data_IF_569339841587
#
_entry.id   IF_569339841587
#
_cell.length_a   1.000
_cell.length_b   1.000
_cell.length_c   1.000
_cell.angle_alpha   90.00
_cell.angle_beta   90.00
_cell.angle_gamma   90.00
#
_symmetry.space_group_name_H-M   'P 1'
#
loop_
_entity.id
_entity.type
_entity.pdbx_description
1 polymer ?
#
# COMPACT_ATOMS: atom_id res chain seq x y z
N UNK A 1 -30.65 6.90 5.31
CA UNK A 1 -29.63 6.40 4.57
C UNK A 1 -27.98 6.15 5.13
N UNK A 2 -27.84 5.06 5.22
CA UNK A 2 -26.23 5.05 5.85
C UNK A 2 -25.35 6.05 5.09
N UNK A 3 -24.44 7.12 5.94
CA UNK A 3 -23.59 7.88 5.66
C UNK A 3 -22.21 7.22 4.66
N UNK A 4 -21.96 7.33 3.27
CA UNK A 4 -20.73 6.96 2.80
C UNK A 4 -19.97 6.95 3.85
N UNK A 5 -19.28 7.89 4.20
CA UNK A 5 -18.16 7.89 5.54
C UNK A 5 -18.84 6.84 6.75
N UNK A 6 -19.49 6.22 7.21
CA UNK A 6 -19.73 5.39 8.06
C UNK A 6 -19.43 3.86 7.12
N UNK A 7 -20.02 3.66 5.93
CA UNK A 7 -19.53 2.51 5.34
C UNK A 7 -17.86 2.43 5.16
N UNK A 8 -17.19 3.67 5.00
CA UNK A 8 -15.53 3.86 4.74
C UNK A 8 -15.17 3.44 6.24
N UNK A 9 -15.84 3.87 7.12
CA UNK A 9 -15.51 3.51 8.69
C UNK A 9 -15.34 2.39 8.61
N UNK A 10 -16.74 1.23 8.39
CA UNK A 10 -16.67 0.04 8.55
C UNK A 10 -15.85 -0.73 7.89
N UNK A 11 -15.32 -0.15 6.81
CA UNK A 11 -14.35 -0.95 5.92
C UNK A 11 -13.30 -1.03 6.68
N UNK A 12 -12.64 0.24 7.18
CA UNK A 12 -11.23 0.33 7.64
C UNK A 12 -11.26 -0.60 9.49
N UNK A 13 -12.35 -0.79 10.05
CA UNK A 13 -12.80 -1.45 11.14
C UNK A 13 -12.38 -2.79 10.93
N UNK A 14 -12.57 -3.36 9.47
CA UNK A 14 -12.63 -4.51 9.09
C UNK A 14 -11.18 -5.01 8.49
N UNK A 15 -9.99 -3.73 8.52
CA UNK A 15 -8.72 -4.30 7.66
C UNK A 15 -8.22 -5.26 8.29
N UNK A 16 -7.99 -5.86 9.82
CA UNK A 16 -7.33 -7.38 9.98
C UNK A 16 -7.78 -8.11 9.28
N UNK A 17 -9.74 -8.53 9.35
CA UNK A 17 -9.90 -9.64 9.02
C UNK A 17 -10.34 -9.56 7.11
N UNK A 18 -9.98 -8.48 6.86
CA UNK A 18 -9.75 -8.45 5.01
C UNK A 18 -8.57 -9.47 4.45
N UNK A 19 -7.04 -9.16 5.51
CA UNK A 19 -5.84 -9.31 5.59
C UNK A 19 -5.93 -11.42 6.01
N UNK A 20 -6.61 -11.37 7.13
CA UNK A 20 -6.57 -12.97 7.85
C UNK A 20 -7.73 -13.77 6.49
N UNK A 21 -8.64 -13.40 6.19
CA UNK A 21 -9.50 -14.18 5.27
C UNK A 21 -8.68 -14.04 4.24
N UNK A 22 -8.05 -13.43 3.04
CA UNK A 22 -7.74 -13.34 2.23
C UNK A 22 -6.15 -14.07 1.99
N UNK A 23 -5.38 -14.19 3.25
CA UNK A 23 -4.21 -14.55 3.57
C UNK A 23 -4.58 -16.47 3.58
N UNK A 24 -5.73 -16.77 4.40
CA UNK A 24 -6.13 -18.27 4.57
C UNK A 24 -6.77 -18.68 2.92
N UNK A 25 -7.55 -18.00 2.27
CA UNK A 25 -7.87 -18.17 1.11
C UNK A 25 -7.17 -18.59 -0.04
N UNK A 26 -5.58 -17.68 -0.18
CA UNK A 26 -4.70 -17.87 -1.32
C UNK A 26 -4.08 -18.46 -1.06
N UNK A 27 -3.91 -19.04 0.31
CA UNK A 27 -3.33 -20.24 0.55
C UNK A 27 -3.34 -21.58 -0.23
N UNK A 28 -4.73 -21.65 -0.28
CA UNK A 28 -5.53 -22.80 -1.10
C UNK A 28 -5.66 -22.73 -2.57
N UNK A 29 -4.69 -21.38 -2.86
CA UNK A 29 -4.87 -21.30 -4.54
C UNK A 29 -3.71 -22.63 -5.27
N UNK A 30 -4.48 -23.01 -6.33
CA UNK A 30 -3.89 -24.59 -6.94
C UNK A 30 -2.61 -23.49 -7.92
N UNK A 31 -1.63 -23.79 -7.50
CA UNK A 31 -0.74 -23.35 -8.09
C UNK A 31 0.67 -24.78 -8.89
N UNK A 32 0.95 -24.19 -10.30
CA UNK A 32 1.60 -25.44 -11.02
C UNK A 32 2.93 -25.30 -10.18
N UNK A 33 3.43 -26.83 -10.54
CA UNK A 33 4.65 -27.41 -9.75
C UNK A 33 5.48 -25.75 -10.54
N UNK A 34 5.87 -25.64 -11.70
CA UNK A 34 6.96 -25.00 -12.64
C UNK A 34 7.00 -23.32 -11.94
N UNK A 35 5.66 -22.93 -11.38
CA UNK A 35 5.63 -21.78 -10.54
C UNK A 35 6.89 -22.04 -9.60
N UNK A 36 7.24 -22.80 -9.06
CA UNK A 36 8.29 -22.85 -7.60
C UNK A 36 9.71 -22.58 -8.23
N UNK A 37 9.69 -22.45 -9.75
CA UNK A 37 11.25 -22.53 -9.87
C UNK A 37 11.37 -21.32 -10.58
N UNK A 38 10.48 -20.12 -10.62
CA UNK A 38 10.40 -18.27 -10.84
C UNK A 38 12.12 -17.81 -10.26
N UNK A 39 12.82 -17.06 -11.02
CA UNK A 39 13.77 -16.27 -10.83
C UNK A 39 13.88 -14.68 -10.81
N UNK A 40 12.26 -14.48 -10.86
CA UNK A 40 11.92 -13.44 -10.66
C UNK A 40 10.74 -12.91 -10.47
N UNK A 41 9.94 -11.64 -9.77
CA UNK A 41 8.60 -11.25 -9.89
C UNK A 41 8.67 -10.10 -10.50
N UNK A 42 7.41 -9.80 -11.14
CA UNK A 42 6.86 -8.40 -11.84
C UNK A 42 5.54 -8.20 -11.32
N UNK A 43 5.55 -7.63 -10.38
CA UNK A 43 3.98 -7.12 -9.79
C UNK A 43 3.23 -5.86 -10.80
N UNK A 44 1.94 -6.37 -11.16
CA UNK A 44 1.62 -5.14 -11.85
C UNK A 44 0.42 -4.94 -10.97
N UNK A 45 0.05 -3.39 -10.98
CA UNK A 45 -1.10 -2.62 -10.45
C UNK A 45 -0.90 -1.40 -10.11
N UNK A 46 -2.42 -0.99 -10.22
CA UNK A 46 -2.21 0.50 -10.16
C UNK A 46 -2.90 1.70 -9.02
N UNK A 47 -2.91 2.28 -8.48
CA UNK A 47 -3.09 3.06 -7.37
C UNK A 47 -3.47 1.74 -5.65
N UNK A 48 -4.81 1.71 -5.20
CA UNK A 48 -4.85 1.30 -4.54
C UNK A 48 -4.41 -0.67 -4.43
N UNK A 49 -4.60 -0.93 -5.74
CA UNK A 49 -3.59 -2.41 -6.18
C UNK A 49 -2.23 -2.49 -5.80
N UNK A 50 -1.45 -1.23 -6.45
CA UNK A 50 -0.02 -1.17 -6.47
C UNK A 50 0.25 -1.19 -5.26
N UNK A 51 -0.03 -0.54 -3.95
CA UNK A 51 0.25 -0.65 -2.50
C UNK A 51 0.86 -1.96 -2.01
N UNK A 52 -0.43 -2.71 -1.87
CA UNK A 52 0.23 -4.14 -1.37
C UNK A 52 1.71 -4.86 -1.81
N UNK A 53 2.22 -4.77 -2.86
CA UNK A 53 3.50 -4.88 -3.51
C UNK A 53 4.42 -4.34 -2.92
N UNK A 54 4.05 -2.83 -3.11
CA UNK A 54 5.07 -2.30 -2.20
C UNK A 54 5.47 -2.42 -0.94
N UNK A 55 4.74 -2.32 -0.08
CA UNK A 55 4.32 -2.51 1.44
C UNK A 55 4.72 -3.99 1.32
N UNK A 56 4.60 -5.19 1.15
CA UNK A 56 5.12 -6.38 0.94
C UNK A 56 6.93 -6.95 0.69
N UNK A 57 7.13 -6.14 -0.36
CA UNK A 57 8.60 -5.52 -1.23
C UNK A 57 9.13 -5.49 -0.17
N UNK A 58 9.19 -4.39 0.69
CA UNK A 58 9.45 -3.08 1.54
C UNK A 58 9.71 -4.46 3.00
N UNK A 59 8.76 -4.60 3.63
CA UNK A 59 8.39 -5.10 4.77
C UNK A 59 9.04 -6.56 4.92
N UNK A 60 8.97 -7.31 3.36
CA UNK A 60 9.76 -9.00 3.75
C UNK A 60 10.94 -8.54 2.66
N UNK A 61 11.54 -7.55 2.83
CA UNK A 61 13.39 -7.49 1.93
C UNK A 61 13.80 -8.61 1.89
N UNK A 62 13.92 -9.07 3.27
CA UNK A 62 15.16 -9.77 3.97
C UNK A 62 14.72 -11.18 3.53
N UNK A 63 13.27 -11.64 3.42
CA UNK A 63 12.75 -12.78 3.34
C UNK A 63 12.33 -13.53 1.90
N UNK A 64 12.36 -12.23 0.98
CA UNK A 64 11.94 -12.53 -0.27
C UNK A 64 13.18 -13.29 -1.16
N UNK A 65 13.18 -14.56 -1.78
CA UNK A 65 13.81 -14.95 -2.20
C UNK A 65 14.53 -14.74 -3.20
N UNK A 66 13.44 -13.88 -4.18
CA UNK A 66 14.13 -13.61 -5.53
C UNK A 66 13.98 -12.36 -6.11
N UNK A 67 14.26 -11.45 -6.69
CA UNK A 67 14.37 -10.16 -6.59
C UNK A 67 12.65 -10.02 -7.47
N UNK A 68 12.07 -8.68 -6.69
CA UNK A 68 10.53 -8.09 -7.10
C UNK A 68 10.46 -6.88 -7.63
N UNK A 69 10.15 -6.48 -8.48
CA UNK A 69 9.67 -5.40 -9.28
C UNK A 69 8.59 -4.85 -9.04
N UNK A 70 8.21 -3.69 -9.13
CA UNK A 70 6.44 -3.19 -9.13
C UNK A 70 7.00 -2.51 -10.30
N UNK A 71 5.94 -2.95 -11.19
CA UNK A 71 5.30 -2.36 -12.92
C UNK A 71 4.21 -1.68 -12.74
N UNK A 72 4.41 0.08 -13.05
CA UNK A 72 3.26 1.02 -12.95
C UNK A 72 2.76 1.43 -14.53
N UNK A 73 3.17 0.50 -15.12
CA UNK A 73 3.54 0.99 -16.58
C UNK A 73 2.55 -0.08 -17.53
N UNK A 74 2.40 -0.13 -18.53
CA UNK A 74 1.78 -0.63 -19.90
C UNK A 74 2.59 -1.86 -19.89
N UNK A 75 3.78 -1.69 -20.34
CA UNK A 75 4.85 -1.88 -20.73
C UNK A 75 5.93 -3.02 -19.63
N UNK A 76 6.05 -4.02 -20.27
CA UNK A 76 6.94 -5.36 -19.19
C UNK A 76 8.47 -4.80 -19.75
N UNK A 77 9.15 -4.98 -17.96
CA UNK A 77 10.41 -4.76 -18.05
C UNK A 77 11.05 -5.98 -19.31
N UNK A 78 12.18 -5.61 -20.04
CA UNK A 78 12.80 -6.27 -20.62
C UNK A 78 13.25 -7.80 -20.44
N UNK A 79 13.43 -7.80 -19.28
CA UNK A 79 14.34 -9.57 -18.64
C UNK A 79 12.76 -10.20 -18.44
N UNK A 80 11.84 -9.86 -18.90
CA UNK A 80 11.01 -11.25 -18.64
C UNK A 80 10.58 -11.74 -19.27
N UNK A 81 10.66 -13.60 -18.98
CA UNK A 81 10.66 -14.57 -19.43
C UNK A 81 9.99 -15.81 -18.80
N UNK A 82 10.44 -16.67 -19.50
CA UNK A 82 9.72 -18.14 -19.10
C UNK A 82 9.99 -18.22 -17.49
N UNK A 83 11.05 -17.92 -17.06
CA UNK A 83 10.68 -17.68 -15.46
C UNK A 83 10.62 -16.51 -14.18
N UNK A 84 10.14 -15.75 -15.26
CA UNK A 84 9.58 -14.72 -14.09
C UNK A 84 7.63 -14.63 -14.53
N UNK A 85 7.61 -14.41 -12.95
CA UNK A 85 6.16 -14.58 -12.27
C UNK A 85 5.63 -13.22 -12.67
N UNK A 86 4.63 -13.15 -13.58
CA UNK A 86 3.63 -11.67 -13.09
C UNK A 86 2.40 -11.53 -12.19
N UNK A 87 2.25 -10.84 -11.41
CA UNK A 87 1.55 -10.98 -10.34
C UNK A 87 0.85 -9.51 -11.78
N UNK A 88 -0.57 -9.96 -11.74
CA UNK A 88 -1.53 -8.81 -12.09
C UNK A 88 -2.37 -8.82 -10.65
N UNK A 89 -2.50 -7.54 -10.60
CA UNK A 89 -3.01 -6.77 -9.18
C UNK A 89 -4.08 -5.69 -9.60
N UNK A 90 -5.84 -6.06 -10.09
CA UNK A 90 -6.68 -5.07 -9.89
C UNK A 90 -7.73 -5.24 -9.08
N UNK A 91 -7.80 -4.42 -7.88
CA UNK A 91 -8.89 -5.13 -7.28
C UNK A 91 -10.80 -4.84 -8.04
N UNK A 92 -10.75 -4.24 -9.01
CA UNK A 92 -11.72 -4.37 -9.45
C UNK A 92 -11.39 -5.55 -10.92
N UNK A 93 -10.71 -5.80 -11.42
CA UNK A 93 -10.63 -6.56 -12.23
C UNK A 93 -10.26 -5.85 -13.64
N UNK A 94 -10.19 -4.60 -13.88
CA UNK A 94 -10.55 -3.79 -15.14
C UNK A 94 -9.74 -2.43 -15.16
N UNK A 95 -8.58 -2.35 -14.69
CA UNK A 95 -7.60 -1.76 -14.78
C UNK A 95 -6.93 -1.87 -16.30
N UNK A 96 -6.23 -1.11 -16.78
CA UNK A 96 -6.14 -1.43 -18.36
C UNK A 96 -5.05 -1.24 -18.54
N UNK A 97 -4.11 -0.74 -17.49
CA UNK A 97 -2.64 -1.38 -17.15
C UNK A 97 -2.02 -2.04 -17.10
N UNK A 98 -2.86 -3.24 -16.19
CA UNK A 98 -3.06 -4.65 -15.61
C UNK A 98 -3.36 -5.52 -17.22
N UNK A 99 -4.67 -5.27 -17.52
CA UNK A 99 -4.70 -6.21 -18.38
C UNK A 99 -3.71 -6.30 -19.41
N UNK A 100 -3.85 -4.95 -20.03
CA UNK A 100 -2.26 -5.02 -21.25
C UNK A 100 -0.94 -5.77 -20.93
N UNK A 101 -0.56 -5.35 -19.93
CA UNK A 101 0.40 -6.13 -19.42
C UNK A 101 0.37 -7.06 -19.17
N UNK A 102 -1.08 -8.07 -18.63
CA UNK A 102 -1.21 -9.25 -18.70
C UNK A 102 -0.90 -9.81 -19.77
N UNK A 103 -1.69 -9.72 -20.95
CA UNK A 103 -1.24 -9.78 -22.15
C UNK A 103 0.10 -10.08 -22.58
N UNK A 104 1.04 -9.04 -22.53
CA UNK A 104 2.12 -9.25 -22.74
C UNK A 104 2.85 -9.77 -22.45
N UNK A 105 2.68 -10.57 -21.03
CA UNK A 105 3.50 -11.23 -19.94
C UNK A 105 2.62 -12.74 -21.08
N UNK A 106 1.45 -13.11 -21.12
CA UNK A 106 1.37 -14.14 -22.15
C UNK A 106 2.00 -14.30 -23.09
N UNK A 107 2.48 -13.46 -24.14
CA UNK A 107 2.93 -13.10 -25.31
C UNK A 107 4.65 -14.05 -25.35
N UNK A 108 5.10 -13.18 -24.02
CA UNK A 108 6.32 -13.66 -23.46
C UNK A 108 6.39 -15.02 -22.45
N UNK A 109 5.19 -15.67 -22.73
CA UNK A 109 5.28 -16.96 -22.20
C UNK A 109 5.50 -16.84 -20.36
N UNK A 110 5.52 -15.88 -19.67
CA UNK A 110 5.13 -15.97 -18.46
C UNK A 110 4.89 -16.20 -17.59
N UNK A 111 5.03 -16.78 -16.37
CA UNK A 111 4.01 -17.41 -15.52
C UNK A 111 3.54 -16.02 -14.82
N UNK A 112 1.88 -16.78 -14.84
CA UNK A 112 0.89 -15.83 -14.71
C UNK A 112 -0.03 -15.70 -13.44
N UNK A 113 -0.19 -15.12 -12.64
CA UNK A 113 -1.15 -15.17 -11.49
C UNK A 113 -2.21 -14.07 -10.92
N UNK A 114 -3.23 -13.87 -11.52
CA UNK A 114 -4.59 -12.45 -11.16
C UNK A 114 -5.42 -13.21 -9.85
N UNK A 115 -5.10 -10.79 -9.31
CA UNK A 115 -5.45 -11.33 -7.66
C UNK A 115 -6.92 -10.16 -8.33
N UNK A 116 -8.00 -10.39 -7.85
CA UNK A 116 -9.11 -9.41 -7.99
C UNK A 116 -10.22 -10.16 -7.42
N UNK A 117 -11.74 -9.20 -7.16
CA UNK A 117 -12.98 -9.56 -7.06
C UNK A 117 -13.48 -10.30 -8.39
N UNK A 118 -13.06 -9.91 -9.43
CA UNK A 118 -13.27 -11.28 -11.00
C UNK A 118 -13.32 -9.89 -11.84
N UNK A 119 -13.88 -9.34 -13.00
CA UNK A 119 -14.21 -8.48 -14.03
C UNK A 119 -13.05 -9.17 -15.21
N UNK A 120 -12.99 -8.48 -16.01
CA UNK A 120 -11.79 -8.94 -17.36
C UNK A 120 -10.89 -9.41 -17.10
N UNK A 121 -10.14 -9.24 -15.54
CA UNK A 121 -8.98 -9.83 -15.43
C UNK A 121 -9.11 -11.61 -14.92
N UNK A 122 -10.25 -11.64 -14.42
CA UNK A 122 -10.69 -12.92 -13.74
C UNK A 122 -11.20 -13.74 -15.59
N UNK A 123 -11.96 -13.27 -16.53
CA UNK A 123 -11.80 -13.54 -17.59
C UNK A 123 -10.87 -13.99 -18.31
N UNK A 124 -9.87 -13.20 -18.64
CA UNK A 124 -8.47 -12.98 -19.18
C UNK A 124 -7.48 -14.48 -18.29
N UNK A 125 -7.29 -14.32 -17.14
CA UNK A 125 -7.03 -15.85 -16.26
C UNK A 125 -7.18 -16.81 -16.53
N UNK A 126 -8.60 -17.19 -16.77
CA UNK A 126 -9.49 -18.14 -16.84
C UNK A 126 -9.27 -18.48 -18.15
N UNK A 127 -9.36 -17.72 -19.73
CA UNK A 127 -9.13 -17.91 -20.93
C UNK A 127 -7.63 -18.56 -21.62
N UNK A 128 -6.56 -18.15 -20.49
CA UNK A 128 -4.92 -18.54 -20.29
C UNK A 128 -5.24 -19.71 -19.63
N UNK A 129 -5.89 -20.31 -18.94
CA UNK A 129 -5.90 -21.18 -17.90
C UNK A 129 -5.05 -21.18 -16.87
N UNK A 130 -4.76 -20.18 -16.31
CA UNK A 130 -3.83 -19.55 -15.47
C UNK A 130 -4.17 -19.24 -13.95
N UNK A 131 -3.24 -19.63 -13.08
CA UNK A 131 -4.13 -19.56 -11.45
C UNK A 131 -4.11 -18.46 -11.39
N UNK A 132 -5.14 -17.98 -10.59
CA UNK A 132 -6.16 -16.81 -9.68
C UNK A 132 -6.84 -16.75 -8.33
N UNK A 133 -6.50 -16.09 -7.65
CA UNK A 133 -6.83 -15.61 -6.36
C UNK A 133 -8.37 -14.36 -6.90
N UNK A 134 -9.64 -14.94 -6.66
CA UNK A 134 -10.57 -14.34 -6.83
C UNK A 134 -11.43 -14.22 -5.65
N UNK A 135 -11.48 -13.00 -4.55
CA UNK A 135 -12.14 -13.13 -3.56
C UNK A 135 -13.55 -12.02 -3.86
N UNK A 136 -14.24 -12.51 -2.48
CA UNK A 136 -15.63 -12.21 -2.19
C UNK A 136 -15.32 -10.74 -1.32
N UNK A 137 -15.55 -9.56 -1.15
CA UNK A 137 -15.08 -8.40 -0.48
C UNK A 137 -16.21 -8.15 0.74
N UNK A 138 -16.27 -8.73 1.66
CA UNK A 138 -17.53 -8.95 2.42
C UNK A 138 -17.13 -7.79 3.11
N UNK A 139 -15.81 -7.91 3.69
CA UNK A 139 -15.24 -7.33 4.48
C UNK A 139 -15.01 -5.40 4.20
N UNK A 140 -15.35 -5.33 2.73
CA UNK A 140 -15.05 -4.25 2.22
C UNK A 140 -16.21 -3.10 1.79
N UNK A 141 -17.57 -2.95 2.80
CA UNK A 141 -19.18 -2.78 2.45
C UNK A 141 -18.76 -1.17 1.67
N UNK A 142 -17.33 -0.45 1.88
CA UNK A 142 -17.52 0.99 0.98
C UNK A 142 -17.17 0.79 -0.49
N UNK A 143 -17.01 -0.92 -0.81
CA UNK A 143 -16.29 -0.55 -1.93
C UNK A 143 -15.64 -0.59 -2.76
N UNK A 144 -14.86 0.47 -1.96
CA UNK A 144 -13.09 1.21 -2.50
C UNK A 144 -11.72 0.37 -2.30
N UNK A 145 -11.18 0.11 -3.16
CA UNK A 145 -10.23 -0.13 -3.65
C UNK A 145 -9.11 -0.09 -2.19
N UNK A 146 -9.04 1.04 -2.21
CA UNK A 146 -8.02 1.95 -1.32
C UNK A 146 -8.27 1.46 -0.25
N UNK A 147 -9.24 1.36 0.27
CA UNK A 147 -9.96 0.85 1.98
C UNK A 147 -10.29 -0.91 1.69
N UNK A 148 -9.96 -1.75 0.75
CA UNK A 148 -10.33 -3.20 0.60
C UNK A 148 -9.16 -3.72 0.31
N UNK A 149 -7.44 -2.55 0.64
CA UNK A 149 -6.51 -3.34 0.29
C UNK A 149 -5.85 -4.35 0.41
N UNK A 150 -6.66 -4.72 1.90
CA UNK A 150 -6.13 -5.62 3.32
C UNK A 150 -6.10 -6.84 2.33
N UNK A 151 -7.32 -7.09 1.46
CA UNK A 151 -7.50 -8.64 0.83
C UNK A 151 -6.37 -8.77 -0.20
N UNK A 152 -5.47 -7.91 -0.53
CA UNK A 152 -4.57 -8.08 -1.87
C UNK A 152 -3.51 -8.24 -0.90
N UNK A 153 -3.01 -7.59 0.52
CA UNK A 153 -1.69 -7.83 1.22
C UNK A 153 -1.84 -9.16 1.38
N UNK A 154 -3.11 -10.01 1.94
CA UNK A 154 -2.88 -10.88 2.30
C UNK A 154 -3.43 -11.76 1.19
N UNK A 155 -3.91 -11.83 -0.24
CA UNK A 155 -3.81 -12.34 -0.86
C UNK A 155 -2.42 -12.90 -1.73
N UNK A 156 -1.65 -12.04 -1.95
CA UNK A 156 0.00 -11.49 -2.54
C UNK A 156 0.49 -12.56 -1.21
N UNK A 157 0.53 -12.23 -0.18
CA UNK A 157 1.00 -12.98 0.86
C UNK A 157 1.02 -14.54 0.87
N UNK A 158 -0.66 -15.33 0.77
CA UNK A 158 -0.64 -15.87 0.77
C UNK A 158 0.10 -16.95 -0.42
N UNK A 159 0.18 -16.14 -1.43
CA UNK A 159 0.69 -16.65 -3.01
C UNK A 159 2.05 -16.51 -2.99
N UNK A 160 2.85 -16.22 -2.39
CA UNK A 160 4.30 -15.70 -2.19
C UNK A 160 4.45 -16.94 -1.02
N UNK A 161 3.84 -17.43 -0.06
CA UNK A 161 4.41 -18.47 0.61
C UNK A 161 3.65 -19.79 0.44
N UNK A 162 2.90 -20.19 -0.56
CA UNK A 162 2.54 -21.06 -0.87
C UNK A 162 3.64 -21.64 -2.46
N UNK A 163 3.95 -20.53 -2.87
CA UNK A 163 5.32 -20.22 -3.81
C UNK A 163 6.15 -21.04 -2.78
N UNK A 164 6.58 -20.69 -2.14
CA UNK A 164 7.99 -20.70 -0.89
C UNK A 164 9.16 -19.71 -1.67
N UNK A 165 8.48 -18.58 -2.00
CA UNK A 165 9.20 -17.42 -2.25
C UNK A 165 9.85 -16.40 -1.36
N UNK A 166 8.71 -16.38 -0.12
CA UNK A 166 8.60 -16.00 1.26
C UNK A 166 9.01 -17.05 2.08
N UNK A 167 9.98 -16.61 2.78
CA UNK A 167 10.60 -17.34 3.91
C UNK A 167 9.73 -16.93 4.88
N UNK A 168 8.79 -16.84 5.38
CA UNK A 168 8.08 -16.78 6.42
C UNK A 168 6.82 -17.73 7.17
N UNK A 169 6.40 -17.49 8.52
CA UNK A 169 4.99 -18.50 9.18
C UNK A 169 4.17 -17.68 9.21
N UNK A 170 3.26 -18.66 8.63
CA UNK A 170 1.76 -17.84 8.60
C UNK A 170 1.44 -17.25 10.02
N UNK A 171 1.60 -18.32 11.17
CA UNK A 171 1.06 -18.15 12.39
C UNK A 171 1.65 -16.63 12.74
N UNK A 172 2.67 -16.71 12.66
CA UNK A 172 3.75 -14.98 13.07
C UNK A 172 2.60 -14.05 12.05
N UNK A 173 2.27 -13.85 11.17
CA UNK A 173 1.45 -13.11 10.35
C UNK A 173 0.07 -12.82 10.88
N UNK A 174 -0.59 -14.10 11.47
CA UNK A 174 -2.11 -14.07 12.20
C UNK A 174 -1.65 -13.88 13.64
N UNK A 175 -0.46 -13.82 14.43
CA UNK A 175 -0.21 -13.20 15.55
C UNK A 175 -0.57 -11.93 15.58
N UNK A 176 0.94 -11.49 14.69
CA UNK A 176 1.15 -9.89 14.31
C UNK A 176 0.03 -9.57 14.14
N UNK A 177 -1.31 -9.54 13.00
CA UNK A 177 -2.73 -9.22 13.04
C UNK A 177 -3.48 -8.99 14.36
N UNK A 178 -3.24 -10.17 15.19
CA UNK A 178 -4.49 -10.16 16.10
C UNK A 178 -4.24 -9.36 17.44
N UNK A 179 -2.85 -8.74 17.08
CA UNK A 179 -1.74 -7.99 18.81
C UNK A 179 -2.35 -6.62 18.67
N UNK A 180 -2.93 -5.89 17.18
CA UNK A 180 -3.38 -5.06 17.02
C UNK A 180 -4.26 -3.90 17.81
N UNK A 181 -4.02 -2.84 18.06
CA UNK A 181 -4.90 -2.26 19.75
C UNK A 181 -5.93 -1.14 18.53
N UNK A 182 -6.48 -1.76 17.58
CA UNK A 182 -7.17 -0.85 16.79
C UNK A 182 -7.74 0.06 17.63
N UNK A 183 -8.83 0.35 18.28
CA UNK A 183 -9.27 1.80 19.01
C UNK A 183 -8.36 2.66 19.61
N UNK A 184 -7.13 2.12 19.76
CA UNK A 184 -5.79 2.91 20.14
C UNK A 184 -5.59 3.98 19.06
N UNK A 185 -5.41 3.23 18.07
CA UNK A 185 -4.96 3.97 16.84
C UNK A 185 -5.74 4.29 15.92
N UNK A 186 -7.04 3.92 16.27
CA UNK A 186 -7.94 4.80 15.79
C UNK A 186 -8.33 6.33 16.19
N UNK A 187 -7.87 6.50 17.80
CA UNK A 187 -7.94 7.60 18.74
C UNK A 187 -6.43 8.39 18.62
N UNK A 188 -5.55 7.94 17.76
CA UNK A 188 -4.15 8.33 17.68
C UNK A 188 -4.31 9.19 16.43
N UNK A 189 -4.77 8.65 15.35
CA UNK A 189 -4.94 8.94 14.34
C UNK A 189 -6.13 9.92 13.88
N UNK A 190 -6.87 10.16 14.60
CA UNK A 190 -8.11 11.13 14.76
C UNK A 190 -7.35 12.63 15.49
N UNK A 191 -6.70 12.23 16.73
CA UNK A 191 -5.86 13.24 17.15
C UNK A 191 -4.79 14.29 16.04
N UNK A 192 -4.31 12.76 14.76
CA UNK A 192 -3.59 13.73 14.31
C UNK A 192 -3.49 14.45 13.31
N UNK A 193 -4.78 13.76 12.41
CA UNK A 193 -5.64 14.44 11.41
C UNK A 193 -6.16 15.97 11.75
N UNK A 194 -6.45 15.86 13.53
CA UNK A 194 -6.60 17.09 13.23
C UNK A 194 -5.33 18.65 13.52
N UNK A 195 -4.20 17.73 14.02
CA UNK A 195 -3.12 18.51 13.56
C UNK A 195 -2.79 19.16 12.74
N UNK A 196 -2.78 18.01 11.34
CA UNK A 196 -2.58 18.19 10.05
C UNK A 196 -3.69 19.01 8.77
N UNK A 197 -4.66 19.60 9.57
CA UNK A 197 -5.94 20.18 8.79
C UNK A 197 -5.10 21.67 8.54
N UNK A 198 -5.65 21.48 7.11
CA UNK A 198 -4.92 22.95 6.47
C UNK A 198 -3.40 22.73 6.55
N UNK A 199 -2.89 21.52 6.42
CA UNK A 199 -1.38 21.81 6.03
C UNK A 199 -0.71 20.42 5.10
N UNK A 200 0.36 20.69 4.22
CA UNK A 200 1.04 20.04 3.31
C UNK A 200 1.67 18.91 4.03
N UNK A 201 1.28 17.88 4.28
CA UNK A 201 2.03 16.47 5.52
C UNK A 201 3.13 15.36 4.30
N UNK A 202 4.51 15.93 4.33
CA UNK A 202 5.19 15.12 4.21
C UNK A 202 5.27 13.98 5.17
N UNK A 203 5.42 12.44 4.95
CA UNK A 203 5.17 11.63 5.68
C UNK A 203 6.58 11.06 5.56
N UNK A 204 7.52 11.03 6.66
CA UNK A 204 9.07 10.51 6.63
C UNK A 204 8.86 9.46 7.10
N UNK A 205 9.57 8.33 6.45
CA UNK A 205 10.06 6.76 6.43
C UNK A 205 10.91 6.17 6.02
N UNK A 206 11.47 5.04 7.11
CA UNK A 206 12.27 4.44 6.42
C UNK A 206 12.02 2.83 6.45
N UNK A 207 13.33 1.81 5.21
CA UNK A 207 13.21 0.81 6.14
C UNK A 207 12.02 -0.04 5.52
N UNK A 208 11.49 -0.87 6.50
CA UNK A 208 10.02 -2.03 5.95
C UNK A 208 9.00 -1.55 5.85
N UNK A 209 9.05 0.31 6.06
CA UNK A 209 7.79 1.33 6.45
C UNK A 209 7.53 2.19 5.22
N UNK A 210 8.61 2.26 3.90
CA UNK A 210 8.63 2.85 2.60
C UNK A 210 7.54 2.51 2.13
N UNK A 211 7.22 1.27 1.49
CA UNK A 211 5.94 0.77 0.94
C UNK A 211 4.56 1.81 1.86
N UNK A 212 4.32 1.67 2.84
CA UNK A 212 3.60 2.19 3.84
C UNK A 212 3.30 3.95 3.75
N UNK A 213 4.54 3.94 3.97
CA UNK A 213 4.76 6.03 3.46
C UNK A 213 3.65 6.39 2.56
N UNK A 214 4.49 5.49 1.49
CA UNK A 214 3.91 5.86 -0.01
C UNK A 214 1.86 5.69 -0.27
N UNK A 215 1.75 4.49 0.55
CA UNK A 215 0.48 4.12 0.67
C UNK A 215 -0.45 5.51 1.22
N UNK A 216 0.11 5.58 2.75
CA UNK A 216 -0.59 6.83 3.12
C UNK A 216 -0.76 7.86 2.73
N UNK A 217 0.36 8.88 1.61
CA UNK A 217 0.71 9.68 1.24
C UNK A 217 -0.16 9.49 -0.07
N UNK A 218 -0.34 8.75 -0.72
CA UNK A 218 -1.81 8.54 -1.98
C UNK A 218 -3.02 8.40 -1.27
N UNK A 219 -3.47 7.64 0.04
CA UNK A 219 -4.77 7.80 0.47
C UNK A 219 -5.09 8.90 1.01
N UNK A 220 -4.25 9.87 1.42
CA UNK A 220 -4.53 11.61 1.65
C UNK A 220 -4.86 11.90 0.66
N UNK A 221 -3.94 11.40 -1.10
CA UNK A 221 -4.98 12.73 -1.79
C UNK A 221 -6.56 11.97 -2.11
N UNK A 222 -6.35 10.56 -2.19
CA UNK A 222 -7.64 9.91 -2.75
C UNK A 222 -8.70 10.16 -1.42
N UNK A 223 -8.38 10.11 -0.35
CA UNK A 223 -9.51 9.57 0.32
C UNK A 223 -9.84 11.09 1.31
N UNK A 224 -8.92 12.18 1.68
CA UNK A 224 -9.05 13.27 2.29
C UNK A 224 -9.07 14.22 1.29
N UNK A 225 -8.73 14.15 0.10
CA UNK A 225 -8.84 15.27 -1.31
C UNK A 225 -7.53 16.04 -0.60
N UNK A 226 -6.50 15.62 -0.13
CA UNK A 226 -5.72 16.80 0.55
C UNK A 226 -4.27 16.30 0.03
N UNK A 227 -3.71 17.39 -0.57
CA UNK A 227 -2.22 17.17 -1.58
C UNK A 227 -0.83 16.83 -0.60
N UNK A 228 -0.57 15.55 -0.51
CA UNK A 228 0.56 14.99 0.66
C UNK A 228 1.92 14.21 -0.55
N UNK A 229 2.90 13.86 0.17
CA UNK A 229 3.96 13.40 0.00
C UNK A 229 4.99 12.74 0.87
N UNK A 230 5.07 11.52 0.37
CA UNK A 230 6.19 10.77 1.51
C UNK A 230 7.61 10.86 1.11
N UNK A 231 8.52 10.58 1.90
CA UNK A 231 9.75 10.77 1.59
C UNK A 231 10.95 9.80 2.54
N UNK A 232 11.73 9.26 2.19
CA UNK A 232 12.99 8.28 2.69
C UNK A 232 14.12 8.67 2.92
N UNK A 233 13.96 7.94 4.29
CA UNK A 233 15.26 8.03 4.84
C UNK A 233 16.24 7.04 4.49
N UNK A 234 17.62 6.93 4.22
CA UNK A 234 18.36 8.19 3.95
C UNK A 234 18.48 8.81 2.95
N UNK A 235 17.52 8.45 1.79
CA UNK A 235 17.72 9.16 0.62
C UNK A 235 17.30 11.04 0.44
N UNK A 236 16.06 11.53 1.41
CA UNK A 236 15.94 12.63 1.64
C UNK A 236 17.17 13.34 2.20
N UNK A 237 18.29 13.00 3.14
CA UNK A 237 19.05 13.67 3.86
C UNK A 237 20.18 14.14 2.45
N UNK A 238 20.17 13.62 1.25
CA UNK A 238 21.01 14.16 0.14
C UNK A 238 20.73 15.47 -0.35
N UNK A 239 19.26 15.14 -0.56
CA UNK A 239 19.19 16.30 -1.71
C UNK A 239 18.00 17.63 -1.10
N UNK A 240 16.82 17.03 0.10
CA UNK A 240 15.49 17.71 0.57
C UNK A 240 16.01 18.88 1.26
N UNK A 241 16.90 18.29 2.43
CA UNK A 241 17.35 19.51 3.02
C UNK A 241 17.80 20.80 2.65
N UNK A 242 18.29 21.20 1.69
CA UNK A 242 18.90 21.95 1.17
C UNK A 242 17.62 22.79 0.47
N UNK A 243 16.80 21.95 -0.04
CA UNK A 243 15.22 22.58 -0.57
C UNK A 243 14.14 23.16 0.71
N UNK A 244 14.55 22.69 1.45
CA UNK A 244 13.44 23.29 2.98
C UNK A 244 13.73 25.29 2.77
N UNK A 245 14.85 25.56 2.46
CA UNK A 245 14.75 26.78 2.55
C UNK A 245 13.88 27.59 1.83
N UNK A 246 13.48 27.16 0.63
CA UNK A 246 12.72 27.88 -0.39
C UNK A 246 11.35 27.03 -1.24
N UNK A 247 10.04 27.43 -1.69
CA UNK A 247 9.99 28.93 -0.78
C UNK A 247 9.05 28.83 0.41
N UNK A 248 9.51 30.55 0.90
CA UNK A 248 9.12 30.59 2.10
C UNK A 248 7.52 30.67 3.27
N UNK A 249 6.41 30.23 1.81
CA UNK A 249 5.28 30.17 1.70
C UNK A 249 5.08 29.35 2.18
N UNK A 250 6.08 27.60 1.83
CA UNK A 250 5.85 26.41 2.13
C UNK A 250 5.85 26.32 3.37
N UNK A 251 7.37 27.07 4.64
CA UNK A 251 6.86 26.69 5.47
C UNK A 251 5.85 27.01 6.61
N UNK A 252 4.81 27.55 6.08
CA UNK A 252 3.39 27.98 6.45
C UNK A 252 2.79 27.05 6.73
N UNK A 253 2.64 26.35 5.80
CA UNK A 253 1.39 24.99 5.36
C UNK A 253 2.16 23.75 5.37
N UNK A 254 3.58 23.48 5.39
CA UNK A 254 4.33 22.15 5.46
C UNK A 254 4.69 21.70 6.56
N UNK A 255 4.21 20.20 7.04
CA UNK A 255 4.27 19.80 8.01
C UNK A 255 4.81 18.15 8.14
N UNK A 256 6.23 18.19 8.87
CA UNK A 256 6.69 16.98 8.66
C UNK A 256 6.50 15.68 9.52
N UNK A 257 5.81 14.65 9.23
CA UNK A 257 5.67 13.58 10.02
C UNK A 257 6.56 12.46 10.39
N UNK A 258 7.21 12.35 11.26
CA UNK A 258 8.05 11.21 11.45
C UNK A 258 7.51 9.86 11.68
N UNK A 259 7.51 8.64 10.97
CA UNK A 259 6.96 7.58 11.52
C UNK A 259 8.16 6.72 11.81
N UNK A 260 8.35 6.69 13.12
CA UNK A 260 9.85 6.59 13.92
C UNK A 260 9.71 4.84 14.57
N UNK A 261 10.60 4.38 14.46
CA UNK A 261 10.49 2.48 14.54
C UNK A 261 12.02 2.65 15.76
N UNK A 262 11.75 1.89 16.80
CA UNK A 262 13.24 1.61 17.33
C UNK A 262 13.83 -0.31 16.73
N UNK A 263 12.77 -0.41 15.88
CA UNK A 263 13.25 -1.46 14.69
C UNK A 263 14.01 -1.16 13.86
N UNK A 264 14.34 0.07 13.27
CA UNK A 264 15.52 0.75 12.46
C UNK A 264 16.38 0.43 12.77
N UNK A 265 17.55 0.36 11.75
CA UNK A 265 18.97 0.23 11.95
C UNK A 265 19.31 1.60 12.92
N UNK A 266 20.22 1.69 13.76
CA UNK A 266 20.99 2.64 14.53
C UNK A 266 21.75 3.88 13.69
N UNK A 267 22.11 3.80 12.56
CA UNK A 267 22.73 4.57 11.67
C UNK A 267 21.06 5.37 11.08
N UNK A 268 20.00 4.66 10.90
CA UNK A 268 18.54 5.15 10.14
C UNK A 268 17.84 6.07 11.41
N UNK A 269 18.20 5.29 12.89
CA UNK A 269 17.55 6.00 13.81
C UNK A 269 18.24 7.83 14.16
N UNK A 270 19.78 7.66 14.20
CA UNK A 270 20.59 8.83 14.34
C UNK A 270 19.76 9.59 12.72
N UNK A 271 19.68 9.45 12.48
CA UNK A 271 19.50 10.56 10.58
C UNK A 271 17.84 11.12 10.90
N UNK A 272 17.23 9.95 11.63
CA UNK A 272 15.63 10.52 12.44
C UNK A 272 15.88 12.12 12.61
N UNK A 273 16.28 11.82 14.12
CA UNK A 273 16.39 13.43 15.10
C UNK A 273 17.22 14.40 14.38
N UNK A 274 18.46 13.87 13.36
CA UNK A 274 19.42 15.29 12.94
C UNK A 274 18.17 15.83 12.02
N UNK A 275 17.24 14.79 11.26
CA UNK A 275 16.74 15.30 10.14
C UNK A 275 15.93 16.38 10.47
N UNK A 276 15.08 15.53 11.83
CA UNK A 276 14.12 16.69 12.77
C UNK A 276 14.41 18.21 12.86
N UNK A 277 15.71 17.94 13.43
CA UNK A 277 16.09 19.16 14.24
C UNK A 277 16.49 20.31 12.85
N UNK A 278 16.76 19.75 11.73
CA UNK A 278 17.40 20.46 10.15
C UNK A 278 15.57 20.74 9.86
N UNK A 279 14.77 20.13 9.98
CA UNK A 279 13.42 20.92 9.39
C UNK A 279 12.85 22.12 10.48
N UNK A 280 13.05 21.58 11.71
CA UNK A 280 12.90 22.76 12.83
C UNK A 280 13.70 23.82 13.07
N UNK A 281 14.55 23.92 12.35
CA UNK A 281 15.56 25.00 12.02
C UNK A 281 15.68 25.79 10.67
N UNK A 282 14.42 25.24 10.08
CA UNK A 282 14.24 25.78 8.88
C UNK A 282 12.57 26.35 8.77
N UNK A 283 12.40 26.75 10.36
CA UNK A 283 11.06 27.09 11.11
C UNK A 283 9.65 26.42 10.48
N UNK A 284 9.74 24.61 10.00
CA UNK A 284 8.61 23.91 9.55
C UNK A 284 8.31 23.21 10.70
N UNK A 285 7.07 23.29 10.94
CA UNK A 285 6.42 21.93 11.89
C UNK A 285 6.58 20.63 11.55
N UNK A 286 7.27 20.46 12.78
CA UNK A 286 7.52 18.37 12.80
C UNK A 286 6.24 17.88 13.56
N UNK A 287 5.99 16.77 13.42
CA UNK A 287 5.08 16.13 14.13
C UNK A 287 5.65 14.68 14.49
N UNK A 288 5.89 13.66 15.80
CA UNK A 288 6.59 12.49 15.83
C UNK A 288 5.26 11.49 16.42
N UNK A 289 5.40 10.47 15.64
CA UNK A 289 4.61 9.15 15.40
C UNK A 289 5.74 8.05 15.91
N UNK A 290 6.03 7.72 17.32
CA UNK A 290 6.78 6.27 17.51
C UNK A 290 5.81 5.19 17.48
N UNK A 291 5.75 4.23 16.27
CA UNK A 291 5.62 3.31 16.45
C UNK A 291 5.32 2.14 17.40
N UNK A 292 3.87 1.42 17.53
CA UNK A 292 3.62 0.45 18.75
C UNK A 292 3.83 -1.20 18.17
N UNK A 293 4.62 -1.95 18.72
CA UNK A 293 4.55 -3.60 18.41
C UNK A 293 5.52 -3.85 18.77
N UNK A 294 6.23 -4.61 18.66
CA UNK A 294 7.42 -5.93 18.95
C UNK A 294 8.19 -6.25 17.54
N UNK A 295 7.41 -6.70 17.06
CA UNK A 295 8.04 -6.83 15.51
C UNK A 295 7.90 -5.73 13.97
N UNK A 296 8.17 -6.44 13.09
CA UNK A 296 8.19 -5.32 12.05
C UNK A 296 6.64 -5.76 11.73
N UNK A 297 6.32 -6.66 11.55
CA UNK A 297 4.54 -6.91 11.07
C UNK A 297 3.58 -6.31 11.97
N UNK A 298 3.49 -6.32 13.13
CA UNK A 298 2.59 -5.43 13.95
C UNK A 298 2.99 -4.28 13.95
N UNK A 299 4.03 -3.56 13.67
CA UNK A 299 3.97 -2.11 13.56
C UNK A 299 3.57 -1.46 12.22
N UNK A 300 3.97 -2.30 10.89
CA UNK A 300 3.56 -2.42 9.52
C UNK A 300 1.93 -2.40 9.71
N UNK A 301 1.59 -3.03 10.26
CA UNK A 301 0.03 -3.25 9.89
C UNK A 301 -0.82 -2.45 10.74
N UNK A 302 -0.22 -2.08 12.37
CA UNK A 302 -0.76 -0.68 12.96
C UNK A 302 -0.67 0.45 11.74
N UNK A 303 0.34 0.68 11.52
CA UNK A 303 0.32 2.05 10.69
C UNK A 303 -0.17 2.31 9.42
N UNK A 304 -0.34 0.77 8.78
CA UNK A 304 -1.28 0.78 7.37
C UNK A 304 -2.83 1.05 8.60
N UNK A 305 -3.49 0.78 9.67
CA UNK A 305 -4.38 0.78 10.05
C UNK A 305 -4.52 2.02 10.74
N UNK A 306 -3.61 2.94 11.38
CA UNK A 306 -3.49 4.54 11.38
C UNK A 306 -3.65 5.00 10.40
N UNK A 307 -2.99 4.84 9.04
CA UNK A 307 -3.02 5.60 8.33
C UNK A 307 -4.46 5.38 7.19
N UNK A 308 -5.01 4.13 6.99
CA UNK A 308 -6.94 4.44 7.03
C UNK A 308 -7.15 5.33 7.67
N UNK A 309 -7.04 5.18 8.63
CA UNK A 309 -7.82 6.11 10.11
C UNK A 309 -7.74 7.27 9.39
N UNK A 310 -6.57 8.07 9.55
CA UNK A 310 -5.80 9.35 9.56
C UNK A 310 -6.96 10.21 8.37
N UNK A 311 -6.29 9.16 7.11
CA UNK A 311 -6.66 10.34 5.89
C UNK A 311 -8.48 9.83 5.68
N UNK A 312 -9.42 9.25 6.22
CA UNK A 312 -10.90 9.31 6.43
C UNK A 312 -11.37 10.41 7.25
N UNK A 313 -10.98 10.26 8.69
CA UNK A 313 -10.99 11.71 9.54
C UNK A 313 -10.28 12.75 9.25
N UNK A 314 -9.43 12.96 8.17
CA UNK A 314 -9.25 14.02 7.96
C UNK A 314 -9.77 14.48 6.65
N UNK A 315 -10.81 13.36 5.66
CA UNK A 315 -11.92 13.31 5.02
C UNK A 315 -12.51 14.15 5.27
N UNK A 316 -13.15 13.89 6.83
CA UNK A 316 -14.42 14.36 7.72
C UNK A 316 -13.91 15.81 8.10
N UNK A 317 -13.43 16.09 8.28
CA UNK A 317 -12.71 17.22 8.85
C UNK A 317 -12.65 18.64 7.97
N UNK A 318 -12.13 17.71 6.64
CA UNK A 318 -12.45 18.95 5.12
C UNK A 318 -13.96 18.89 4.98
N UNK A 319 -15.05 18.07 5.37
CA UNK A 319 -16.30 18.44 4.92
C UNK A 319 -16.26 16.96 3.68
N UNK A 320 -15.74 16.17 3.43
CA UNK A 320 -15.56 16.03 1.84
C UNK A 320 -15.67 14.32 2.35
N UNK A 321 -16.71 13.67 1.20
CA UNK A 321 -16.88 12.60 1.25
C UNK A 321 -15.89 11.31 0.79
N UNK A 322 -15.11 10.66 1.54
CA UNK A 322 -13.91 9.86 1.50
C UNK A 322 -14.40 8.47 0.56
N UNK A 323 -15.27 8.32 0.26
CA UNK A 323 -15.45 7.29 -0.61
C UNK A 323 -15.66 7.73 -2.16
N UNK A 324 -15.89 9.10 -2.57
CA UNK A 324 -16.02 9.52 -4.08
C UNK A 324 -14.52 9.65 -4.37
N UNK A 325 -14.44 9.63 -6.07
CA UNK A 325 -12.92 9.84 -6.43
C UNK A 325 -13.20 10.77 -8.02
N UNK A 326 -14.18 11.89 -7.49
CA UNK A 326 -14.93 12.93 -8.58
C UNK A 326 -13.76 13.04 -10.25
N UNK A 327 -12.39 13.34 -9.46
CA UNK A 327 -11.35 13.69 -10.66
C UNK A 327 -10.62 12.39 -11.41
N UNK A 328 -10.75 11.29 -10.72
CA UNK A 328 -10.11 9.98 -11.10
C UNK A 328 -12.01 9.74 -12.07
N UNK A 329 -12.54 9.43 -11.28
CA UNK A 329 -13.91 9.14 -12.82
C UNK A 329 -14.03 9.78 -13.50
N UNK A 330 -13.89 10.96 -14.05
CA UNK A 330 -13.99 12.27 -14.78
C UNK A 330 -12.63 11.59 -15.88
N UNK A 331 -11.63 11.43 -15.65
CA UNK A 331 -10.41 10.71 -15.94
C UNK A 331 -10.61 9.70 -16.83
N UNK A 332 -10.99 8.77 -15.83
CA UNK A 332 -11.65 7.62 -16.60
C UNK A 332 -12.78 7.36 -17.66
N UNK A 333 -13.87 8.46 -17.47
CA UNK A 333 -14.55 8.48 -18.85
C UNK A 333 -14.08 9.35 -19.94
N UNK A 334 -12.92 10.07 -19.63
CA UNK A 334 -12.16 11.01 -20.90
C UNK A 334 -12.01 10.06 -21.76
N UNK A 335 -11.05 9.27 -21.19
CA UNK A 335 -10.15 8.38 -21.98
C UNK A 335 -10.89 7.00 -22.52
N UNK A 336 -12.20 6.73 -22.00
CA UNK A 336 -13.24 6.54 -23.11
C UNK A 336 -13.55 7.11 -24.31
N UNK A 337 -13.34 8.22 -24.16
CA UNK A 337 -13.93 9.31 -25.28
C UNK A 337 -13.18 9.20 -26.54
N UNK A 338 -11.46 9.27 -26.19
CA UNK A 338 -10.44 9.41 -27.39
C UNK A 338 -10.40 7.77 -27.88
#
# INVERSE_FOLDING_TARGET
>A
MINANDQVLKSINFFPEQIKDSLKESLKVNLPKEYQQIKSIVACGMGGSRFPHYIIKELFKEEIKVPYLINDDYNLPGFVDTNTLVILSSYSGTTEEVLIAGQKAYEKKAKIIGISIGGKLKEFINKINAPGYFFNPIYNPSGQPRIGFGYLIGGILGILLNLEVLNYQTEEIIFAINNIEIKKIESEAKLMAKKILNKYPYYIVSEFLTGIGNAIANQTNETAKSISSFRIIPELNHHLMEGLKNPQELKKIAIFIFFFSRLFSSSIQKRFFITQEIVEKNNIETLWYELKGQNKIEQAIGLMAFGNYLTMYLSSLYGENSATVPYVDYFKKKLKEV
#
